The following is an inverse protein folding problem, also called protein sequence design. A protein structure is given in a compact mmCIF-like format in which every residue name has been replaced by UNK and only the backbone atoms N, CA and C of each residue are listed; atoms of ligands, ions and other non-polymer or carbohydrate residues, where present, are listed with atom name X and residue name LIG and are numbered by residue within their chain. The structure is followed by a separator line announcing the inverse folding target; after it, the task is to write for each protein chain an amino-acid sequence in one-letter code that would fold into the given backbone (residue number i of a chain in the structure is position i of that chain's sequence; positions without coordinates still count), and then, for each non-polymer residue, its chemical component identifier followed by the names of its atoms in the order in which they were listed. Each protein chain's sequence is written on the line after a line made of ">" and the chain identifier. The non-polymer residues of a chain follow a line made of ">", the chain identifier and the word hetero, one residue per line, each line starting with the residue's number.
data_IF_262794547092
#
_entry.id   IF_262794547092
#
_cell.length_a   1.000
_cell.length_b   1.000
_cell.length_c   1.000
_cell.angle_alpha   90.00
_cell.angle_beta   90.00
_cell.angle_gamma   90.00
#
_symmetry.space_group_name_H-M   'P 1'
#
loop_
_entity.id
_entity.type
_entity.pdbx_description
1 polymer ?
#
# COMPACT_ATOMS: atom_id res chain seq x y z
N UNK A 1 -9.51 5.48 2.95
CA UNK A 1 -9.04 6.45 1.53
C UNK A 1 -9.47 8.01 1.51
N UNK A 2 -8.50 8.60 1.50
CA UNK A 2 -8.48 10.02 1.77
C UNK A 2 -8.20 10.86 0.63
N UNK A 3 -8.89 12.07 0.34
CA UNK A 3 -8.05 12.86 -0.73
C UNK A 3 -7.43 13.77 0.25
N UNK A 4 -6.46 13.84 -0.84
CA UNK A 4 -5.24 15.41 -0.06
C UNK A 4 -6.04 16.52 0.25
N UNK A 5 -5.57 16.66 1.55
CA UNK A 5 -6.44 18.17 1.90
C UNK A 5 -5.29 19.05 1.63
N UNK A 6 -4.17 19.30 1.46
CA UNK A 6 -3.32 19.87 1.07
C UNK A 6 -2.48 20.73 2.08
N UNK A 7 -3.18 20.58 3.72
CA UNK A 7 -2.54 21.10 4.90
C UNK A 7 -2.97 19.56 5.65
N UNK A 8 -2.16 18.20 5.35
CA UNK A 8 -2.52 17.20 6.83
C UNK A 8 -2.27 17.66 7.96
N UNK A 9 -2.76 16.83 8.69
CA UNK A 9 -2.13 16.95 10.33
C UNK A 9 -1.21 16.28 10.38
N UNK A 10 0.24 16.72 11.09
CA UNK A 10 1.35 15.71 11.42
C UNK A 10 0.82 14.62 12.65
N UNK A 11 1.30 13.45 11.99
CA UNK A 11 1.29 12.66 13.08
C UNK A 11 2.38 13.23 14.40
N UNK A 12 3.54 13.70 14.07
CA UNK A 12 4.56 13.73 15.52
C UNK A 12 4.17 15.60 16.12
N UNK A 13 3.25 16.34 15.67
CA UNK A 13 2.78 17.44 15.95
C UNK A 13 0.89 18.00 15.61
N UNK A 14 0.50 17.13 16.01
CA UNK A 14 -1.24 17.23 15.75
C UNK A 14 -1.42 18.55 16.07
N UNK A 15 -0.92 19.44 16.81
CA UNK A 15 -2.08 20.60 17.20
C UNK A 15 -1.19 21.97 17.03
N UNK A 16 -0.31 21.96 15.72
CA UNK A 16 -0.20 22.57 14.68
C UNK A 16 -1.40 24.12 13.87
N UNK A 17 -1.64 25.01 14.20
CA UNK A 17 -2.98 25.38 13.69
C UNK A 17 -3.02 25.46 12.28
N UNK A 18 -4.22 25.60 11.84
CA UNK A 18 -4.53 25.58 10.22
C UNK A 18 -4.12 24.45 9.70
N UNK A 19 -4.23 22.91 10.26
CA UNK A 19 -4.27 21.81 9.47
C UNK A 19 -5.54 21.10 9.93
N UNK A 20 -5.71 20.30 8.70
CA UNK A 20 -6.89 19.12 8.99
C UNK A 20 -6.38 18.14 9.90
N UNK A 21 -7.29 18.41 11.06
CA UNK A 21 -7.13 17.79 12.08
C UNK A 21 -8.56 18.02 13.41
N UNK A 22 -8.22 16.87 14.10
CA UNK A 22 -10.01 17.25 15.51
C UNK A 22 -9.16 17.76 16.93
N UNK A 23 -10.16 18.22 17.50
CA UNK A 23 -9.59 18.64 18.54
C UNK A 23 -9.28 17.85 19.81
N UNK A 24 -10.13 16.93 19.67
CA UNK A 24 -10.47 15.89 20.89
C UNK A 24 -10.05 14.39 20.53
N UNK A 25 -9.82 14.21 19.04
CA UNK A 25 -9.47 12.31 18.93
C UNK A 25 -8.52 12.69 18.30
N UNK A 26 -7.85 11.86 17.97
CA UNK A 26 -6.61 10.95 17.57
C UNK A 26 -7.12 10.81 16.06
N UNK A 27 -6.45 11.76 14.66
CA UNK A 27 -6.69 11.94 13.34
C UNK A 27 -6.56 10.41 12.80
N UNK A 28 -7.08 9.82 11.89
CA UNK A 28 -7.24 8.21 11.52
C UNK A 28 -8.13 7.00 11.65
N UNK A 29 -8.34 5.77 10.60
CA UNK A 29 -9.59 5.40 11.93
C UNK A 29 -8.80 4.28 12.38
N UNK A 30 -9.16 3.64 13.67
CA UNK A 30 -9.28 2.69 14.32
C UNK A 30 -8.72 1.38 13.98
N UNK A 31 -8.97 1.14 12.55
CA UNK A 31 -8.45 -0.33 11.49
C UNK A 31 -8.68 0.58 10.55
N UNK A 32 -7.31 0.45 9.43
CA UNK A 32 -7.27 0.79 8.33
C UNK A 32 -8.11 -0.08 7.29
N UNK A 33 -8.21 0.38 6.60
CA UNK A 33 -8.38 -0.31 5.23
C UNK A 33 -7.44 -1.53 5.18
N UNK A 34 -7.69 -2.92 4.47
CA UNK A 34 -6.77 -4.04 4.48
C UNK A 34 -6.25 -4.28 5.79
N UNK A 35 -6.87 -3.51 7.21
CA UNK A 35 -5.91 -4.51 8.33
C UNK A 35 -6.79 -5.90 8.80
N UNK A 36 -5.70 -6.58 8.87
CA UNK A 36 -6.02 -7.71 9.37
C UNK A 36 -5.34 -8.07 9.82
N UNK A 37 -5.34 -9.02 11.45
CA UNK A 37 -4.23 -9.98 11.91
C UNK A 37 -4.15 -11.30 11.63
N UNK A 38 -3.02 -11.94 11.85
CA UNK A 38 -2.71 -12.98 11.80
C UNK A 38 -2.02 -14.11 12.77
N UNK A 39 -2.22 -15.50 13.57
CA UNK A 39 -1.54 -16.09 14.09
C UNK A 39 -0.35 -16.28 13.74
N UNK A 40 0.16 -15.97 12.37
CA UNK A 40 1.13 -16.02 12.14
C UNK A 40 2.13 -14.84 11.98
N UNK A 41 3.38 -14.14 11.67
CA UNK A 41 4.04 -13.13 11.71
C UNK A 41 4.77 -13.05 9.85
N UNK A 42 4.38 -11.81 9.18
CA UNK A 42 5.01 -12.13 8.08
C UNK A 42 6.11 -10.76 7.73
N UNK A 43 6.94 -11.26 7.00
CA UNK A 43 7.52 -10.17 6.32
C UNK A 43 7.66 -9.47 5.30
N UNK A 44 7.10 -8.52 4.76
CA UNK A 44 7.17 -8.07 3.53
C UNK A 44 8.64 -6.84 3.38
N UNK A 45 8.92 -7.65 2.22
CA UNK A 45 10.08 -7.06 2.01
C UNK A 45 9.85 -6.01 1.00
N UNK A 46 11.54 -4.94 0.01
CA UNK A 46 11.31 -4.15 -0.98
C UNK A 46 10.39 -4.56 -2.05
N UNK A 47 9.75 -3.60 -2.47
CA UNK A 47 9.36 -3.95 -3.61
C UNK A 47 9.93 -3.78 -4.81
N UNK A 48 9.86 -4.83 -6.19
CA UNK A 48 10.83 -4.28 -6.72
C UNK A 48 9.97 -4.07 -7.79
N UNK A 49 10.35 -3.05 -9.01
CA UNK A 49 9.56 -2.90 -10.17
C UNK A 49 10.19 -2.96 -11.71
N UNK A 50 9.77 -3.80 -12.56
CA UNK A 50 10.50 -4.29 -13.50
C UNK A 50 10.64 -3.23 -14.96
N UNK A 51 9.92 -1.80 -14.47
CA UNK A 51 10.57 -0.62 -14.94
C UNK A 51 9.99 0.45 -13.87
N UNK A 52 10.69 1.46 -14.33
CA UNK A 52 10.64 2.78 -13.38
C UNK A 52 9.92 3.94 -14.25
N UNK A 53 9.25 3.65 -15.53
CA UNK A 53 9.49 4.65 -17.11
C UNK A 53 8.49 3.74 -17.55
N UNK A 54 7.32 4.60 -17.96
CA UNK A 54 6.34 4.11 -19.34
C UNK A 54 5.61 4.79 -19.92
N UNK A 55 5.98 5.16 -21.41
CA UNK A 55 5.56 6.16 -22.16
C UNK A 55 3.98 6.19 -22.22
N UNK A 56 3.47 6.78 -22.74
CA UNK A 56 2.10 7.33 -22.95
C UNK A 56 1.58 6.13 -24.21
N UNK A 57 2.17 5.68 -25.01
CA UNK A 57 1.93 4.99 -26.05
C UNK A 57 2.11 3.79 -25.56
N UNK A 58 3.22 3.21 -24.96
CA UNK A 58 3.09 2.42 -24.60
C UNK A 58 1.99 1.70 -23.27
N UNK A 59 1.53 2.32 -22.59
CA UNK A 59 0.28 2.34 -21.74
C UNK A 59 -1.05 1.93 -22.42
N UNK A 60 -1.12 3.39 -23.85
CA UNK A 60 -1.97 3.29 -24.95
C UNK A 60 -1.86 1.53 -25.22
N UNK A 61 -0.34 0.80 -26.21
CA UNK A 61 -0.40 -0.29 -26.48
C UNK A 61 -0.85 -1.15 -25.63
N UNK A 62 -1.30 -1.11 -24.42
CA UNK A 62 -1.21 -2.93 -23.45
C UNK A 62 0.05 -2.71 -22.44
N UNK A 63 1.36 -1.53 -22.74
CA UNK A 63 2.31 -1.67 -21.71
C UNK A 63 1.76 -1.54 -20.18
N UNK A 64 2.71 -2.00 -19.41
CA UNK A 64 2.54 -2.73 -18.14
C UNK A 64 3.80 -2.41 -17.20
N UNK A 65 3.26 -2.28 -15.38
CA UNK A 65 4.26 -2.38 -14.79
C UNK A 65 4.42 -3.59 -14.04
N UNK A 66 5.14 -4.55 -13.74
CA UNK A 66 5.32 -5.53 -12.89
C UNK A 66 5.73 -4.92 -11.48
N UNK A 67 5.18 -5.21 -10.15
CA UNK A 67 5.74 -5.28 -8.65
C UNK A 67 6.12 -6.44 -8.51
N UNK A 68 7.06 -6.88 -8.07
CA UNK A 68 7.52 -8.20 -7.68
C UNK A 68 7.55 -7.49 -6.29
N UNK A 69 6.67 -8.43 -4.97
CA UNK A 69 6.87 -8.31 -3.42
C UNK A 69 7.32 -9.58 -2.89
N UNK A 70 8.46 -9.63 -2.45
CA UNK A 70 8.85 -11.03 -1.63
C UNK A 70 8.39 -10.83 0.02
N UNK A 71 7.60 -12.28 0.05
CA UNK A 71 6.56 -11.72 1.43
C UNK A 71 7.10 -13.27 2.12
N UNK A 72 7.82 -12.90 3.65
CA UNK A 72 7.61 -14.49 3.85
C UNK A 72 7.27 -14.80 5.44
N UNK A 73 6.55 -16.05 5.12
CA UNK A 73 6.53 -16.24 7.07
C UNK A 73 7.38 -16.53 8.12
N UNK A 74 7.63 -15.90 8.69
CA UNK A 74 8.45 -15.83 9.99
C UNK A 74 7.92 -16.04 11.17
N UNK A 75 6.38 -16.85 11.15
CA UNK A 75 6.30 -17.20 12.87
C UNK A 75 6.24 -18.89 12.46
N UNK A 76 5.49 -19.61 13.44
CA UNK A 76 5.65 -20.95 13.84
C UNK A 76 4.42 -21.50 12.95
N UNK A 77 3.27 -21.25 12.30
CA UNK A 77 2.41 -21.79 12.04
C UNK A 77 1.96 -21.48 10.19
N UNK A 78 1.53 -22.21 9.69
CA UNK A 78 0.50 -21.75 8.37
C UNK A 78 0.40 -20.67 8.50
N UNK A 79 -0.03 -20.03 7.73
CA UNK A 79 -1.08 -18.81 7.33
C UNK A 79 -1.26 -18.25 5.95
N UNK A 80 -2.13 -17.57 6.11
CA UNK A 80 -2.22 -16.73 4.45
C UNK A 80 -2.38 -14.89 4.91
N UNK A 81 -1.58 -14.12 3.96
CA UNK A 81 -1.14 -12.82 3.91
C UNK A 81 -1.89 -12.58 2.85
N UNK A 82 -2.77 -11.08 2.79
CA UNK A 82 -2.84 -10.27 1.60
C UNK A 82 -1.98 -9.43 1.20
N UNK A 83 -1.55 -9.59 0.39
CA UNK A 83 0.11 -8.01 -0.02
C UNK A 83 -1.37 -7.40 -1.21
N UNK A 84 -0.83 -5.72 -0.83
CA UNK A 84 -1.95 -5.18 -1.29
C UNK A 84 -0.87 -3.82 -1.85
N UNK A 85 -1.24 -3.85 -3.34
CA UNK A 85 -0.30 -2.49 -3.78
C UNK A 85 -1.30 -1.57 -3.85
N UNK A 86 -1.12 -0.15 -3.68
CA UNK A 86 -1.17 1.35 -3.74
C UNK A 86 -0.77 1.93 -4.66
N UNK A 87 -1.42 2.83 -5.82
CA UNK A 87 -0.53 3.83 -6.42
C UNK A 87 -1.12 5.15 -5.89
N UNK A 88 -0.43 5.94 -6.22
CA UNK A 88 -0.46 7.58 -6.00
C UNK A 88 -0.88 8.41 -7.30
N UNK A 89 -1.17 8.84 -7.57
CA UNK A 89 -1.07 9.84 -8.62
C UNK A 89 -0.82 11.03 -8.37
N UNK A 90 0.56 11.61 -8.33
CA UNK A 90 0.97 13.24 -7.53
C UNK A 90 0.67 14.37 -8.41
N UNK A 91 0.26 14.30 -9.35
CA UNK A 91 0.39 15.48 -10.51
C UNK A 91 -0.97 15.17 -11.57
N UNK A 92 -2.20 15.77 -11.32
CA UNK A 92 -3.62 15.50 -11.62
C UNK A 92 -4.56 16.95 -12.14
N UNK A 93 -5.36 16.56 -12.96
CA UNK A 93 -6.21 18.05 -13.41
C UNK A 93 -6.74 18.16 -11.97
N UNK A 94 -7.64 17.07 -11.10
CA UNK A 94 -8.63 17.34 -10.23
C UNK A 94 -7.58 16.06 -8.97
N UNK A 95 -8.21 16.62 -7.77
CA UNK A 95 -7.45 15.64 -6.83
C UNK A 95 -7.33 14.58 -6.32
N UNK A 96 -6.40 13.74 -6.06
CA UNK A 96 -6.21 12.13 -5.90
C UNK A 96 -6.29 11.83 -4.77
N UNK A 97 -6.92 10.77 -4.92
CA UNK A 97 -6.52 10.25 -3.14
C UNK A 97 -5.45 9.50 -3.01
N UNK A 98 -4.51 9.74 -1.63
CA UNK A 98 -3.40 9.79 -1.28
C UNK A 98 -3.25 8.42 -1.51
N UNK A 99 -3.78 7.16 -1.36
CA UNK A 99 -3.58 6.10 -2.09
C UNK A 99 -4.65 5.49 -3.11
N UNK A 100 -4.52 4.40 -3.99
CA UNK A 100 -6.12 3.75 -4.55
C UNK A 100 -5.38 2.65 -4.37
N UNK A 101 -6.10 1.54 -3.95
CA UNK A 101 -5.72 -0.13 -4.04
C UNK A 101 -5.24 -0.19 -5.80
N UNK A 102 -4.98 -1.07 -6.46
CA UNK A 102 -4.90 -1.75 -7.57
C UNK A 102 -4.72 -2.95 -8.04
N UNK A 103 -3.92 -3.48 -7.04
CA UNK A 103 -3.76 -4.58 -6.96
C UNK A 103 -3.86 -5.75 -5.55
N UNK A 104 -4.26 -7.11 -5.23
CA UNK A 104 -3.96 -7.64 -4.28
C UNK A 104 -3.57 -9.40 -4.58
N UNK A 105 -3.03 -9.84 -3.95
CA UNK A 105 -2.59 -10.99 -3.83
C UNK A 105 -2.74 -12.01 -2.67
N UNK A 106 -3.69 -13.15 -2.69
CA UNK A 106 -3.59 -14.05 -1.39
C UNK A 106 -2.41 -14.61 -1.51
N UNK A 107 -1.67 -15.09 -0.36
CA UNK A 107 -0.40 -16.13 -0.70
C UNK A 107 -0.48 -16.88 0.72
N UNK A 108 -0.42 -18.32 1.07
CA UNK A 108 -0.56 -18.96 1.61
C UNK A 108 0.80 -19.70 2.06
N UNK A 109 1.52 -19.50 3.21
CA UNK A 109 3.22 -19.80 3.05
C UNK A 109 3.09 -20.40 4.59
N UNK A 110 4.16 -21.93 4.34
CA UNK A 110 4.53 -22.42 5.55
C UNK A 110 5.56 -21.64 6.66
N UNK A 111 5.20 -22.20 7.63
CA UNK A 111 6.64 -21.19 8.87
C UNK A 111 8.16 -21.60 7.59
N UNK A 112 8.41 -20.26 7.78
CA UNK A 112 10.15 -19.70 7.07
C UNK A 112 10.17 -19.92 5.42
N UNK A 113 8.38 -20.26 4.89
CA UNK A 113 8.72 -20.23 3.11
C UNK A 113 8.60 -18.70 2.90
N UNK A 114 8.87 -18.65 1.53
CA UNK A 114 8.88 -16.92 1.05
C UNK A 114 8.37 -17.58 -0.27
N UNK A 115 7.31 -16.38 -1.05
CA UNK A 115 7.28 -16.19 -2.21
C UNK A 115 7.30 -14.71 -2.62
N UNK A 116 7.82 -14.74 -3.81
CA UNK A 116 7.73 -13.54 -4.65
C UNK A 116 6.50 -12.97 -5.51
N UNK A 117 5.47 -12.72 -4.99
CA UNK A 117 4.19 -11.59 -5.11
C UNK A 117 4.49 -11.03 -6.33
N UNK A 118 4.08 -11.25 -7.72
CA UNK A 118 4.32 -10.38 -9.08
C UNK A 118 2.51 -10.12 -9.21
N UNK A 119 2.51 -8.57 -8.95
CA UNK A 119 1.38 -7.45 -9.65
C UNK A 119 1.23 -7.14 -10.37
N UNK A 120 0.50 -7.34 -11.83
CA UNK A 120 1.08 -6.30 -13.26
C UNK A 120 -0.23 -5.20 -12.65
N UNK A 121 0.44 -4.02 -13.06
CA UNK A 121 -0.32 -2.49 -12.92
C UNK A 121 -0.24 -1.80 -14.57
#
# INVERSE_FOLDING_TARGET
>A
NHENTGRPADPADPKVPFRSFYLDVEHGPRFAFGHGLSYTRFETGAPVLSRTDISLRELGEGGSVEVTVPVRNVGDVVGTEVVQVYVHDRAASIVQPVRRLRGFARVELAPGQSENVVLRL
#
